data_IF_100685647276
#
_entry.id   IF_100685647276
#
_cell.length_a   1.000
_cell.length_b   1.000
_cell.length_c   1.000
_cell.angle_alpha   90.00
_cell.angle_beta   90.00
_cell.angle_gamma   90.00
#
_symmetry.space_group_name_H-M   'P 1'
#
loop_
_entity.id
_entity.type
_entity.pdbx_description
1 polymer ?
#
# COMPACT_ATOMS: atom_id res chain seq x y z
N UNK A 1 -14.04 11.83 1.05
CA UNK A 1 -14.67 12.20 0.07
C UNK A 1 -15.76 11.02 -0.06
N UNK A 2 -16.95 11.42 -0.90
CA UNK A 2 -18.06 10.16 -0.49
C UNK A 2 -18.56 10.36 -2.12
N UNK A 3 -18.72 8.92 -2.82
CA UNK A 3 -19.04 8.87 -4.05
C UNK A 3 -19.50 7.43 -4.16
N UNK A 4 -19.90 7.10 -5.41
CA UNK A 4 -19.81 5.80 -5.84
C UNK A 4 -18.63 5.01 -5.98
N UNK A 5 -18.26 3.85 -5.64
CA UNK A 5 -17.24 3.30 -5.75
C UNK A 5 -16.18 2.90 -6.95
N UNK A 6 -17.04 2.91 -8.14
CA UNK A 6 -16.47 3.00 -9.78
C UNK A 6 -16.04 4.22 -9.97
N UNK A 7 -16.18 5.31 -9.40
CA UNK A 7 -15.81 6.84 -9.54
C UNK A 7 -14.47 7.06 -8.61
N UNK A 8 -14.42 6.52 -7.39
CA UNK A 8 -13.77 6.99 -6.00
C UNK A 8 -12.29 5.77 -6.45
N UNK A 9 -12.52 4.58 -6.84
CA UNK A 9 -11.21 3.80 -7.23
C UNK A 9 -10.16 4.35 -8.51
N UNK A 10 -10.77 4.89 -9.48
CA UNK A 10 -9.98 5.84 -10.37
C UNK A 10 -9.50 6.64 -9.66
N UNK A 11 -9.82 7.93 -8.54
CA UNK A 11 -9.31 8.95 -8.40
C UNK A 11 -8.16 8.32 -7.12
N UNK A 12 -7.97 7.57 -6.27
CA UNK A 12 -6.89 6.35 -5.53
C UNK A 12 -5.69 5.91 -6.15
N UNK A 13 -6.22 5.43 -7.61
CA UNK A 13 -5.30 4.53 -8.55
C UNK A 13 -4.14 5.35 -9.04
N UNK A 14 -4.75 6.66 -9.80
CA UNK A 14 -4.20 7.96 -10.85
C UNK A 14 -3.37 8.66 -9.51
N UNK A 15 -3.93 8.73 -8.00
CA UNK A 15 -3.27 9.23 -7.02
C UNK A 15 -2.45 8.77 -6.36
N UNK A 16 -2.30 7.38 -6.32
CA UNK A 16 -1.38 6.94 -5.05
C UNK A 16 -0.37 5.92 -6.07
N UNK A 17 1.40 5.86 -6.21
CA UNK A 17 2.27 5.40 -6.55
C UNK A 17 3.01 4.84 -5.65
N UNK A 18 3.54 3.76 -5.88
CA UNK A 18 3.95 2.56 -4.91
C UNK A 18 5.36 2.31 -5.08
N UNK A 19 7.09 2.81 -5.21
CA UNK A 19 8.18 1.92 -5.24
C UNK A 19 8.90 2.10 -3.96
N UNK A 20 9.74 0.64 -4.19
CA UNK A 20 10.22 0.02 -3.73
C UNK A 20 11.41 -0.25 -4.31
N UNK A 21 12.56 0.36 -2.66
CA UNK A 21 13.92 0.57 -3.60
C UNK A 21 15.40 -0.73 -2.62
N UNK A 22 15.17 -1.19 -2.50
CA UNK A 22 15.61 -2.29 -1.95
C UNK A 22 15.11 -3.22 -0.71
N UNK A 23 15.49 -4.29 -0.81
CA UNK A 23 15.04 -5.45 0.29
C UNK A 23 16.63 -5.84 0.64
N UNK A 24 16.66 -5.88 1.86
CA UNK A 24 17.91 -6.69 2.78
C UNK A 24 17.05 -7.80 3.74
N UNK A 25 18.12 -8.74 3.85
CA UNK A 25 17.10 -10.21 4.43
C UNK A 25 17.69 -9.65 5.97
N UNK A 26 16.97 -9.71 6.92
CA UNK A 26 16.85 -9.17 8.29
C UNK A 26 18.05 -10.69 9.12
N UNK A 27 17.66 -10.44 10.42
CA UNK A 27 18.24 -11.13 11.38
C UNK A 27 17.76 -12.40 11.51
N UNK A 28 16.05 -12.42 11.40
CA UNK A 28 15.00 -13.38 11.22
C UNK A 28 15.14 -14.18 10.21
N UNK A 29 15.28 -14.15 8.83
CA UNK A 29 15.57 -14.40 7.71
C UNK A 29 14.60 -13.96 6.94
N UNK A 30 13.67 -13.03 7.15
CA UNK A 30 13.25 -12.46 6.13
C UNK A 30 13.40 -10.76 5.31
N UNK A 31 13.02 -11.11 4.09
CA UNK A 31 13.19 -9.49 3.40
C UNK A 31 12.39 -8.35 4.33
N UNK A 32 13.52 -7.62 4.76
CA UNK A 32 13.00 -6.33 5.38
C UNK A 32 13.01 -5.17 3.88
N UNK A 33 12.08 -3.81 4.35
CA UNK A 33 12.71 -2.88 2.84
C UNK A 33 11.26 -1.54 3.38
N UNK A 34 11.64 -0.59 2.58
CA UNK A 34 11.26 0.52 2.54
C UNK A 34 9.93 0.79 1.31
N UNK A 35 8.90 0.73 1.62
CA UNK A 35 7.98 1.19 0.44
C UNK A 35 7.88 2.70 0.59
N UNK A 36 8.08 3.00 -0.54
CA UNK A 36 7.52 4.55 -0.88
C UNK A 36 6.48 4.56 -1.66
N UNK A 37 5.56 5.64 -0.23
CA UNK A 37 3.70 5.10 -0.95
C UNK A 37 3.76 6.94 -1.85
N UNK A 38 3.81 7.64 -2.65
CA UNK A 38 3.65 8.43 -3.16
C UNK A 38 2.32 9.27 -3.36
N UNK A 39 1.96 10.29 -2.69
CA UNK A 39 0.73 10.48 -3.53
C UNK A 39 0.82 12.13 -4.45
N UNK A 40 0.25 12.08 -5.31
CA UNK A 40 0.55 13.50 -6.57
C UNK A 40 -0.84 13.92 -6.74
N UNK A 41 -2.11 13.80 -5.52
CA UNK A 41 -3.22 14.65 -5.56
C UNK A 41 -3.44 15.62 -4.81
N UNK A 42 -3.96 16.00 -4.53
CA UNK A 42 -4.02 17.26 -3.30
C UNK A 42 -4.81 16.60 -2.37
N UNK A 43 -5.42 15.41 -2.32
CA UNK A 43 -6.09 14.81 -1.33
C UNK A 43 -5.56 13.81 -0.27
N UNK A 44 -5.76 14.19 0.86
CA UNK A 44 -4.74 13.07 1.47
C UNK A 44 -5.58 11.54 1.52
N UNK A 45 -5.11 10.60 1.71
CA UNK A 45 -5.93 9.40 1.98
C UNK A 45 -5.06 8.29 3.20
N UNK A 46 -6.31 8.07 3.98
CA UNK A 46 -6.17 7.09 4.94
C UNK A 46 -6.55 5.79 4.62
N UNK A 47 -4.98 4.76 4.81
CA UNK A 47 -5.40 3.58 4.36
C UNK A 47 -5.49 3.09 5.77
N UNK A 48 -6.44 1.58 5.54
CA UNK A 48 -6.13 0.78 6.73
C UNK A 48 -5.82 -0.34 5.62
N UNK A 49 -5.10 -1.01 6.34
CA UNK A 49 -4.20 -2.59 6.03
C UNK A 49 -4.88 -3.72 6.42
N UNK A 50 -5.03 -4.87 5.86
CA UNK A 50 -4.82 -6.41 6.91
C UNK A 50 -3.64 -7.09 7.86
N UNK A 51 -2.70 -5.96 8.10
CA UNK A 51 -1.70 -6.26 8.42
C UNK A 51 -0.34 -7.15 7.89
N UNK A 52 -0.92 -8.11 7.56
CA UNK A 52 0.05 -9.49 6.92
C UNK A 52 -0.97 -10.08 5.98
N UNK A 53 -0.51 -9.86 4.53
CA UNK A 53 -1.04 -10.77 3.10
C UNK A 53 -0.10 -11.10 2.39
N UNK A 54 -0.10 -12.48 1.77
CA UNK A 54 0.70 -13.25 0.97
C UNK A 54 2.59 -13.27 1.68
N UNK A 55 2.52 -13.16 2.88
CA UNK A 55 3.83 -12.94 3.80
C UNK A 55 4.54 -11.43 3.55
N UNK A 56 3.55 -10.67 2.87
CA UNK A 56 4.42 -9.28 2.91
C UNK A 56 3.23 -8.41 4.32
N UNK A 57 3.87 -7.59 5.36
CA UNK A 57 3.76 -7.24 6.52
C UNK A 57 3.52 -5.46 5.91
N UNK A 58 3.20 -4.74 6.37
CA UNK A 58 2.48 -3.28 6.43
C UNK A 58 1.81 -3.06 7.94
N UNK A 59 2.26 -1.62 8.39
CA UNK A 59 1.57 -0.75 9.21
C UNK A 59 -0.15 -1.18 8.87
N UNK A 60 -0.96 -1.42 10.26
CA UNK A 60 -2.41 -1.24 10.36
C UNK A 60 -2.99 -0.27 9.02
N UNK A 61 -2.29 1.07 9.66
CA UNK A 61 -2.30 2.22 8.98
C UNK A 61 -1.48 2.64 8.57
N UNK A 62 -1.70 3.73 7.21
CA UNK A 62 -1.12 4.68 6.84
C UNK A 62 -2.13 5.50 6.26
N UNK A 63 -1.22 7.11 6.41
CA UNK A 63 -1.83 7.95 5.99
C UNK A 63 -1.10 8.85 5.16
N UNK A 64 -1.35 9.04 4.40
CA UNK A 64 -0.38 9.68 2.91
C UNK A 64 -0.86 11.10 2.76
N UNK A 65 -0.08 11.84 3.11
CA UNK A 65 -1.01 13.60 2.97
C UNK A 65 -0.80 13.76 1.64
N UNK A 66 -1.73 15.23 1.09
CA UNK A 66 -1.38 15.65 -0.26
C UNK A 66 -0.16 16.08 -0.30
N UNK A 67 -0.02 15.10 -1.64
CA UNK A 67 1.39 16.29 -2.56
C UNK A 67 2.81 15.60 -1.98
N UNK A 68 2.89 14.22 -1.38
CA UNK A 68 3.72 13.62 -0.22
C UNK A 68 3.88 12.53 -0.46
N UNK A 69 5.07 12.12 -0.38
CA UNK A 69 5.71 10.38 -0.23
C UNK A 69 5.81 9.92 1.10
N UNK A 70 5.32 9.40 1.36
CA UNK A 70 5.58 8.37 2.85
C UNK A 70 6.47 7.03 2.94
N UNK A 71 7.60 7.09 3.76
CA UNK A 71 8.33 5.59 3.91
C UNK A 71 7.72 4.93 4.66
N UNK A 72 7.29 3.24 4.18
CA UNK A 72 6.48 2.77 5.06
C UNK A 72 7.58 1.39 5.37
N UNK A 73 7.79 1.13 6.09
CA UNK A 73 8.57 -0.30 6.50
C UNK A 73 7.93 -0.97 6.12
N UNK A 74 8.29 -2.44 5.44
CA UNK A 74 7.65 -3.36 5.44
C UNK A 74 8.58 -5.20 5.57
N UNK A 75 8.07 -6.15 6.17
CA UNK A 75 8.50 -7.24 6.21
C UNK A 75 7.68 -8.30 5.26
N UNK A 76 8.79 -9.26 4.41
CA UNK A 76 8.48 -10.23 3.71
C UNK A 76 9.18 -11.37 3.57
N UNK A 77 8.18 -12.40 4.13
CA UNK A 77 8.76 -13.90 4.83
C UNK A 77 9.07 -15.00 3.63
N UNK A 78 7.99 -15.17 2.33
CA UNK A 78 8.56 -15.30 1.54
C UNK A 78 9.81 -15.63 0.55
N UNK A 79 10.85 -16.58 0.57
CA UNK A 79 12.18 -16.91 0.24
C UNK A 79 12.11 -17.39 -0.97
N UNK A 80 10.92 -17.08 -1.99
CA UNK A 80 11.09 -17.12 -3.43
C UNK A 80 11.78 -16.04 -3.93
N UNK A 81 13.51 -16.53 -4.74
CA UNK A 81 13.87 -15.56 -5.50
C UNK A 81 13.09 -14.73 -7.05
N UNK A 82 13.37 -13.54 -7.17
CA UNK A 82 13.03 -12.90 -8.04
C UNK A 82 11.99 -11.83 -8.21
N UNK A 83 11.53 -11.47 -9.35
CA UNK A 83 10.28 -10.65 -9.28
C UNK A 83 9.11 -11.10 -8.23
N UNK A 84 8.57 -9.96 -7.60
CA UNK A 84 7.46 -10.82 -6.50
C UNK A 84 6.67 -9.17 -6.60
N UNK A 85 5.20 -9.17 -7.26
CA UNK A 85 4.21 -8.72 -7.61
C UNK A 85 3.21 -9.31 -6.76
N UNK A 86 2.65 -8.24 -5.79
CA UNK A 86 1.77 -8.13 -4.64
C UNK A 86 0.85 -6.89 -4.78
N UNK A 87 -1.00 -7.60 -4.92
CA UNK A 87 -1.72 -6.42 -5.19
C UNK A 87 -2.13 -7.04 -3.38
N UNK A 88 -1.59 -5.54 -2.53
CA UNK A 88 -2.15 -5.83 -1.10
C UNK A 88 -3.44 -5.13 -1.19
N UNK A 89 -4.66 -5.83 -0.56
CA UNK A 89 -5.51 -5.32 -0.18
C UNK A 89 -5.76 -4.19 1.20
N UNK A 90 -6.19 -2.70 0.70
CA UNK A 90 -6.35 -2.00 1.62
C UNK A 90 -7.83 -1.26 1.43
N UNK A 91 -8.33 -0.80 2.89
CA UNK A 91 -9.53 0.09 2.72
C UNK A 91 -8.91 1.68 2.73
N UNK A 92 -9.57 2.25 2.12
CA UNK A 92 -9.18 3.85 1.95
C UNK A 92 -10.52 4.51 2.85
N UNK A 93 -10.18 4.57 4.00
CA UNK A 93 -11.49 4.91 5.12
C UNK A 93 -11.89 6.04 5.16
N UNK A 94 -11.10 7.24 4.31
CA UNK A 94 -11.60 8.74 4.11
C UNK A 94 -12.64 8.83 2.80
N UNK A 95 -12.47 7.67 2.27
CA UNK A 95 -13.18 7.94 1.01
C UNK A 95 -14.18 6.36 1.02
N UNK A 96 -15.99 7.19 1.45
CA UNK A 96 -17.32 6.37 0.97
C UNK A 96 -17.96 6.30 0.52
N UNK A 97 -17.98 4.92 0.06
CA UNK A 97 -18.43 3.91 -1.14
C UNK A 97 -20.06 3.85 -0.68
N UNK A 98 -20.72 4.29 0.74
CA UNK A 98 -21.47 3.77 0.98
C UNK A 98 -21.91 4.30 2.41
N UNK A 99 -22.89 4.41 2.88
CA UNK A 99 -22.50 4.46 4.66
C UNK A 99 -22.44 3.77 5.27
N UNK A 100 -21.20 4.83 6.20
CA UNK A 100 -20.25 3.61 6.42
C UNK A 100 -19.43 2.90 6.05
N UNK A 101 -19.58 2.71 4.49
CA UNK A 101 -18.53 1.66 4.21
C UNK A 101 -17.50 2.58 3.03
N UNK A 102 -16.30 2.20 3.47
CA UNK A 102 -15.03 2.51 3.01
C UNK A 102 -15.33 2.01 1.78
N UNK A 103 -14.12 2.86 0.35
CA UNK A 103 -13.85 2.03 -0.37
C UNK A 103 -12.42 1.05 -0.49
N UNK A 104 -12.98 0.16 -1.30
CA UNK A 104 -11.57 -1.17 -1.21
C UNK A 104 -10.87 -0.98 -2.50
N UNK A 105 -9.75 -1.20 -2.10
CA UNK A 105 -8.94 -1.95 -3.69
C UNK A 105 -7.69 -2.33 -3.00
N UNK A 106 -6.55 -2.38 -3.95
CA UNK A 106 -5.37 -3.03 -3.77
C UNK A 106 -4.14 -1.91 -4.41
N UNK A 107 -3.13 -1.73 -3.29
CA UNK A 107 -1.84 -1.06 -3.53
C UNK A 107 -1.39 -2.16 -4.40
N UNK A 108 -0.87 -1.90 -5.56
CA UNK A 108 0.05 -2.58 -6.29
C UNK A 108 1.77 -2.31 -5.75
N UNK A 109 1.94 -3.31 -5.40
CA UNK A 109 3.28 -3.40 -4.63
C UNK A 109 4.51 -4.38 -5.79
N UNK A 110 5.41 -4.01 -5.77
CA UNK A 110 6.74 -4.47 -6.96
C UNK A 110 7.64 -4.39 -6.48
N UNK A 111 8.85 -5.53 -6.29
CA UNK A 111 10.25 -5.60 -5.66
C UNK A 111 10.97 -7.13 -6.63
N UNK A 112 12.04 -6.43 -6.88
CA UNK A 112 12.97 -8.08 -6.61
C UNK A 112 13.54 -8.60 -5.27
N UNK A 113 13.52 -9.97 -5.53
CA UNK A 113 14.47 -10.31 -4.48
C UNK A 113 15.26 -11.20 -5.11
N UNK A 114 16.67 -10.82 -4.48
CA UNK A 114 18.06 -11.30 -4.82
C UNK A 114 18.71 -12.57 -4.25
#
# INVERSE_FOLDING_TARGET
MIGKDEFLRPVFRNSISVAVIKLAKNEKGAYSGILFVKNISGLTFDLKTSGTFKGLSLPDKITVPPASTVAVSFDYTNNTKGNAKIEFPVEVTNFLAGPNKAMNDNLLINFNIE
#
